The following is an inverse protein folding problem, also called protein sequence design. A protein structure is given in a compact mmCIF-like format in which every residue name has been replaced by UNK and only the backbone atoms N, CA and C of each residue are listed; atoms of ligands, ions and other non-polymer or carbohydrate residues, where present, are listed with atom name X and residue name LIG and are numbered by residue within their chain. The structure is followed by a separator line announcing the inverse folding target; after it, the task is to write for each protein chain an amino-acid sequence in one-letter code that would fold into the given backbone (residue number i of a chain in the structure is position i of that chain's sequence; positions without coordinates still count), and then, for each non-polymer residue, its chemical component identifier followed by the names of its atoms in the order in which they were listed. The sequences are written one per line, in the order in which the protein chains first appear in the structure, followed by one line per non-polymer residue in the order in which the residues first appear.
data_IF_956006990656
#
_entry.id   IF_956006990656
#
_cell.length_a   1.000
_cell.length_b   1.000
_cell.length_c   1.000
_cell.angle_alpha   90.00
_cell.angle_beta   90.00
_cell.angle_gamma   90.00
#
_symmetry.space_group_name_H-M   'P 1'
#
loop_
_entity.id
_entity.type
_entity.pdbx_description
1 polymer ?
#
# COMPACT_ATOMS: atom_id res chain seq x y z
N UNK A 1 -5.91 11.96 -5.57
CA UNK A 1 -5.69 10.65 -5.83
C UNK A 1 -6.83 9.64 -5.74
N UNK A 2 -7.74 9.33 -4.53
CA UNK A 2 -8.49 7.99 -4.33
C UNK A 2 -9.33 7.64 -5.67
N UNK A 3 -10.18 9.11 -5.84
CA UNK A 3 -11.10 9.26 -7.06
C UNK A 3 -10.20 8.58 -8.31
N UNK A 4 -8.77 9.55 -8.75
CA UNK A 4 -8.83 9.06 -9.77
C UNK A 4 -7.98 7.88 -9.94
N UNK A 5 -7.93 7.27 -8.78
CA UNK A 5 -7.55 5.62 -8.86
C UNK A 5 -8.47 4.95 -9.40
N UNK A 6 -10.10 5.23 -8.72
CA UNK A 6 -11.18 4.54 -8.83
C UNK A 6 -11.48 4.88 -10.78
N UNK A 7 -11.26 5.83 -11.04
CA UNK A 7 -11.25 6.48 -12.40
C UNK A 7 -9.98 5.45 -13.45
N UNK A 8 -9.13 5.16 -12.89
CA UNK A 8 -7.82 4.39 -13.88
C UNK A 8 -8.38 2.63 -13.71
N UNK A 9 -8.32 1.99 -12.31
CA UNK A 9 -9.37 0.95 -12.44
C UNK A 9 -10.04 0.61 -13.74
N UNK A 10 -11.45 1.57 -13.14
CA UNK A 10 -12.42 1.58 -14.57
C UNK A 10 -12.15 1.82 -15.99
N UNK A 11 -11.54 2.78 -16.31
CA UNK A 11 -10.37 2.48 -17.73
C UNK A 11 -10.24 0.96 -18.12
N UNK A 12 -9.47 0.35 -16.81
CA UNK A 12 -8.56 -1.10 -16.74
C UNK A 12 -9.41 -1.98 -17.36
N UNK A 13 -11.06 -1.80 -16.80
CA UNK A 13 -12.09 -2.62 -16.35
C UNK A 13 -12.64 -2.89 -17.55
N UNK A 14 -12.59 -1.33 -18.36
CA UNK A 14 -13.61 -1.21 -19.81
C UNK A 14 -12.53 -1.23 -21.33
N UNK A 15 -11.31 -1.58 -21.01
CA UNK A 15 -10.00 -1.66 -21.72
C UNK A 15 -10.28 -3.08 -22.79
N UNK A 16 -11.42 -4.28 -22.61
CA UNK A 16 -11.72 -5.13 -23.78
C UNK A 16 -10.87 -5.59 -24.77
N UNK A 17 -9.22 -5.44 -24.51
CA UNK A 17 -8.28 -6.17 -25.25
C UNK A 17 -8.21 -4.64 -25.94
N UNK A 18 -8.50 -3.74 -25.43
CA UNK A 18 -8.17 -2.23 -26.76
C UNK A 18 -6.75 -1.85 -25.49
N UNK A 19 -5.45 -1.85 -25.84
CA UNK A 19 -4.18 -2.19 -25.20
C UNK A 19 -3.84 -0.39 -25.16
N UNK A 20 -4.57 0.86 -25.92
CA UNK A 20 -4.41 2.24 -25.49
C UNK A 20 -4.99 2.44 -24.11
N UNK A 21 -6.42 2.16 -24.18
CA UNK A 21 -7.64 2.43 -23.23
C UNK A 21 -6.83 2.10 -21.88
N UNK A 22 -6.12 0.35 -21.60
CA UNK A 22 -5.59 -0.16 -20.76
C UNK A 22 -4.71 0.17 -20.24
N UNK A 23 -3.53 1.08 -20.90
CA UNK A 23 -2.22 1.52 -20.74
C UNK A 23 -2.81 2.67 -20.15
N UNK A 24 -3.94 3.79 -20.73
CA UNK A 24 -3.96 4.86 -19.99
C UNK A 24 -4.53 4.81 -18.57
N UNK A 25 -5.61 3.36 -18.08
CA UNK A 25 -5.80 3.44 -17.10
C UNK A 25 -4.80 3.35 -15.79
N UNK A 26 -3.88 2.19 -16.66
CA UNK A 26 -2.78 2.01 -15.80
C UNK A 26 -2.01 3.10 -15.51
N UNK A 27 -1.67 4.18 -16.13
CA UNK A 27 -1.12 4.98 -16.11
C UNK A 27 -1.73 6.32 -15.11
N UNK A 28 -3.02 6.24 -15.19
CA UNK A 28 -3.82 6.97 -14.50
C UNK A 28 -3.91 6.36 -12.61
N UNK A 29 -3.83 5.33 -12.85
CA UNK A 29 -3.49 4.31 -11.51
C UNK A 29 -2.29 4.95 -10.85
N UNK A 30 -1.30 5.01 -11.46
CA UNK A 30 0.29 5.11 -11.10
C UNK A 30 0.34 6.34 -10.30
N UNK A 31 -0.06 7.26 -11.01
CA UNK A 31 0.06 8.91 -11.17
C UNK A 31 -0.96 9.20 -10.06
N UNK A 32 -2.04 8.58 -9.67
CA UNK A 32 -3.22 8.61 -8.55
C UNK A 32 -2.29 7.86 -7.46
N UNK A 33 -1.95 7.04 -7.51
CA UNK A 33 -1.28 5.72 -6.20
C UNK A 33 0.09 7.14 -5.39
N UNK A 34 0.49 7.24 -6.53
CA UNK A 34 1.28 8.45 -6.11
C UNK A 34 1.00 9.70 -5.22
N UNK A 35 0.14 10.36 -5.41
CA UNK A 35 -0.60 10.80 -4.54
C UNK A 35 -1.18 11.18 -3.31
N UNK A 36 -1.76 9.46 -3.01
CA UNK A 36 -2.71 9.28 -1.82
C UNK A 36 -1.94 8.25 -0.71
N UNK A 37 -0.85 7.28 -1.47
CA UNK A 37 -0.06 6.87 -0.60
C UNK A 37 0.21 7.69 1.07
N UNK A 38 1.38 8.05 -0.03
CA UNK A 38 2.22 9.02 0.96
C UNK A 38 1.29 10.24 1.36
N UNK A 39 0.20 10.42 1.62
CA UNK A 39 -0.32 11.56 2.02
C UNK A 39 -1.12 10.69 3.06
N UNK A 40 -1.87 9.91 3.18
CA UNK A 40 -2.92 8.85 4.20
C UNK A 40 -1.54 8.64 5.55
N UNK A 41 -0.63 8.58 5.34
CA UNK A 41 0.11 8.19 6.54
C UNK A 41 0.96 9.53 7.32
N UNK A 42 0.92 10.82 6.55
CA UNK A 42 1.28 11.78 7.06
C UNK A 42 0.12 12.41 7.43
N UNK A 43 -0.98 12.05 7.75
CA UNK A 43 -2.05 12.33 7.84
C UNK A 43 -2.44 11.80 9.48
N UNK A 44 -2.39 10.43 9.38
CA UNK A 44 -2.73 9.94 10.65
C UNK A 44 -1.45 10.35 11.85
N UNK A 45 -0.46 11.05 11.21
CA UNK A 45 1.14 11.37 12.16
C UNK A 45 0.38 12.86 12.37
N UNK A 46 -0.56 13.04 11.93
CA UNK A 46 -0.95 14.91 12.39
C UNK A 46 -2.20 14.94 13.39
N UNK A 47 -3.13 13.64 13.11
CA UNK A 47 -3.68 13.54 14.22
C UNK A 47 -3.59 13.07 15.47
N UNK A 48 -2.18 13.22 15.90
CA UNK A 48 -1.72 13.19 17.45
C UNK A 48 -0.47 14.29 17.61
N UNK A 49 -0.47 14.94 18.20
CA UNK A 49 0.68 15.90 18.89
C UNK A 49 1.91 15.19 19.11
N UNK A 50 3.14 15.69 18.98
CA UNK A 50 4.15 15.96 19.94
C UNK A 50 4.32 15.00 20.98
N UNK A 51 3.51 15.62 21.76
CA UNK A 51 3.01 14.73 23.40
C UNK A 51 2.38 13.76 23.83
N UNK A 52 2.19 13.29 22.17
CA UNK A 52 1.37 11.66 22.17
C UNK A 52 1.90 10.55 21.62
N UNK A 53 3.41 10.71 21.92
CA UNK A 53 3.97 9.69 20.84
C UNK A 53 3.44 7.72 21.12
N UNK A 54 3.47 7.46 22.65
CA UNK A 54 2.59 6.08 22.49
C UNK A 54 1.32 6.15 21.77
N UNK A 55 0.26 7.02 21.75
CA UNK A 55 -1.09 6.92 20.76
C UNK A 55 -0.74 7.05 19.27
N UNK A 56 0.43 7.83 19.17
CA UNK A 56 0.77 7.84 17.63
C UNK A 56 1.37 6.65 17.05
N UNK A 57 2.16 5.81 17.85
CA UNK A 57 2.79 4.30 17.66
C UNK A 57 1.99 3.24 17.25
N UNK A 58 0.90 3.84 18.16
CA UNK A 58 -0.13 2.92 18.09
C UNK A 58 -1.37 2.86 17.64
N UNK A 59 -1.67 4.33 16.92
CA UNK A 59 -2.38 4.46 15.42
C UNK A 59 -1.91 4.19 14.45
N UNK A 60 -0.56 4.18 14.31
CA UNK A 60 0.25 3.67 12.97
C UNK A 60 0.76 1.76 13.28
N UNK A 61 0.21 1.64 14.36
CA UNK A 61 0.25 -0.01 14.27
C UNK A 61 -1.19 -0.49 13.65
N UNK A 62 -2.06 0.07 13.96
CA UNK A 62 -4.05 0.10 13.95
C UNK A 62 -3.91 -0.03 12.22
N UNK A 63 -2.72 1.15 11.52
CA UNK A 63 -2.99 1.56 10.38
C UNK A 63 -2.55 0.44 9.64
N UNK A 64 -1.33 0.09 9.95
CA UNK A 64 -0.50 -0.85 9.46
C UNK A 64 -0.82 -2.18 9.29
N UNK A 65 -1.97 -2.95 10.42
CA UNK A 65 -2.56 -3.93 10.81
C UNK A 65 -3.73 -4.33 9.81
N UNK A 66 -4.46 -2.83 9.28
CA UNK A 66 -5.50 -2.88 8.23
C UNK A 66 -5.00 -2.89 6.79
N UNK A 67 -4.01 -2.00 6.22
CA UNK A 67 -2.92 -2.39 5.37
C UNK A 67 -3.06 -3.83 5.27
N UNK A 68 -2.05 -4.34 6.07
CA UNK A 68 -2.08 -6.12 5.66
C UNK A 68 -3.33 -6.63 5.59
N UNK A 69 -4.04 -6.45 6.34
CA UNK A 69 -5.65 -7.19 6.18
C UNK A 69 -6.45 -7.09 4.74
N UNK A 70 -6.11 -5.92 4.02
CA UNK A 70 -5.94 -5.29 2.62
C UNK A 70 -5.70 -6.24 1.98
N UNK A 71 -4.14 -6.25 2.12
CA UNK A 71 -3.29 -7.21 1.16
C UNK A 71 -3.70 -8.84 0.90
N UNK A 72 -4.15 -9.17 2.33
CA UNK A 72 -4.02 -10.61 2.26
C UNK A 72 -5.57 -10.57 1.44
N UNK A 73 -6.82 -9.69 1.69
CA UNK A 73 -8.10 -9.85 1.44
C UNK A 73 -8.30 -10.16 -0.27
N UNK A 74 -7.72 -8.65 -0.64
CA UNK A 74 -7.78 -8.22 -2.08
C UNK A 74 -7.20 -9.41 -2.85
N UNK A 75 -5.90 -10.23 -2.71
CA UNK A 75 -5.86 -10.95 -3.88
C UNK A 75 -6.50 -12.12 -3.88
N UNK A 76 -7.45 -12.37 -2.45
CA UNK A 76 -8.25 -13.43 -2.33
C UNK A 76 -9.58 -13.42 -3.48
N UNK A 77 -10.06 -12.17 -2.95
CA UNK A 77 -11.18 -11.62 -3.44
C UNK A 77 -11.39 -11.95 -5.17
N UNK A 78 -9.99 -11.08 -5.34
CA UNK A 78 -9.34 -10.25 -7.15
C UNK A 78 -9.58 -11.89 -7.07
N UNK A 79 -8.52 -13.16 -6.98
CA UNK A 79 -8.53 -14.23 -7.58
C UNK A 79 -9.91 -14.87 -8.19
N UNK A 80 -10.83 -14.93 -6.63
CA UNK A 80 -11.97 -15.59 -6.82
C UNK A 80 -12.90 -15.07 -8.01
N UNK A 81 -12.91 -13.49 -8.14
CA UNK A 81 -13.62 -12.95 -9.56
C UNK A 81 -12.43 -12.99 -10.42
N UNK A 82 -11.31 -13.28 -10.70
CA UNK A 82 -10.52 -13.13 -12.01
C UNK A 82 -11.13 -14.54 -12.35
N UNK A 83 -10.78 -15.25 -11.67
CA UNK A 83 -10.48 -17.32 -12.06
C UNK A 83 -12.28 -18.11 -12.27
N UNK A 84 -13.26 -17.17 -11.10
CA UNK A 84 -14.09 -18.57 -10.72
C UNK A 84 -15.58 -17.14 -11.45
N UNK A 85 -15.87 -16.47 -10.77
CA UNK A 85 -17.04 -15.84 -10.72
C UNK A 85 -17.18 -15.02 -11.88
N UNK A 86 -16.06 -14.21 -12.68
CA UNK A 86 -15.94 -13.51 -13.94
C UNK A 86 -15.53 -14.39 -15.27
N UNK A 87 -14.77 -15.47 -14.87
CA UNK A 87 -14.33 -16.18 -15.87
C UNK A 87 -15.30 -16.94 -16.93
N UNK A 88 -15.10 -17.17 -17.89
CA UNK A 88 -15.45 -18.04 -19.12
C UNK A 88 -15.10 -19.39 -18.94
N UNK A 89 -15.55 -20.24 -18.76
CA UNK A 89 -15.15 -21.59 -18.86
C UNK A 89 -15.67 -22.46 -19.97
N UNK A 90 -15.20 -23.65 -20.56
CA UNK A 90 -16.02 -24.52 -21.46
C UNK A 90 -16.84 -25.58 -20.81
N UNK A 91 -17.05 -26.54 -21.60
CA UNK A 91 -18.01 -27.60 -20.96
C UNK A 91 -17.13 -28.42 -19.82
N UNK A 92 -15.86 -28.88 -19.87
CA UNK A 92 -14.59 -29.24 -19.11
C UNK A 92 -13.82 -28.43 -18.26
N UNK A 93 -14.55 -27.14 -17.61
CA UNK A 93 -14.34 -26.70 -16.82
C UNK A 93 -13.14 -25.61 -16.48
N UNK A 94 -12.37 -25.64 -17.97
CA UNK A 94 -10.97 -24.94 -18.47
C UNK A 94 -11.56 -23.52 -18.59
N UNK A 95 -10.65 -22.30 -18.35
CA UNK A 95 -11.10 -21.06 -18.34
C UNK A 95 -10.54 -20.53 -20.06
N UNK A 96 -11.73 -20.51 -20.52
CA UNK A 96 -11.78 -19.83 -21.62
C UNK A 96 -10.72 -18.39 -21.56
N UNK A 97 -11.76 -17.84 -20.55
CA UNK A 97 -11.05 -16.24 -21.03
C UNK A 97 -11.42 -16.03 -18.99
N UNK A 98 -10.22 -14.97 -19.19
CA UNK A 98 -10.17 -14.64 -17.65
C UNK A 98 -11.17 -13.62 -17.32
N UNK A 99 -11.70 -13.25 -15.93
CA UNK A 99 -12.40 -12.16 -15.51
C UNK A 99 -11.79 -10.58 -15.13
N UNK A 100 -10.57 -10.25 -15.97
CA UNK A 100 -9.95 -9.25 -15.70
C UNK A 100 -10.89 -8.06 -15.74
N UNK A 101 -11.93 -7.88 -16.58
CA UNK A 101 -13.28 -7.03 -16.45
C UNK A 101 -13.89 -6.87 -15.45
N UNK A 102 -14.40 -7.73 -14.59
CA UNK A 102 -15.08 -7.66 -13.30
C UNK A 102 -14.07 -7.20 -12.02
N UNK A 103 -12.97 -7.96 -12.09
CA UNK A 103 -12.15 -8.26 -10.57
C UNK A 103 -11.93 -6.17 -11.12
N UNK A 104 -10.97 -5.53 -11.82
CA UNK A 104 -10.80 -4.37 -12.04
C UNK A 104 -12.15 -3.49 -11.78
N UNK A 105 -13.39 -3.86 -12.54
CA UNK A 105 -14.83 -3.04 -11.76
C UNK A 105 -14.95 -3.34 -10.51
N UNK A 106 -14.82 -3.81 -9.72
CA UNK A 106 -14.63 -4.76 -8.33
C UNK A 106 -14.16 -3.28 -7.48
N UNK A 107 -12.26 -3.51 -8.14
CA UNK A 107 -11.84 -2.64 -7.56
C UNK A 107 -12.13 -0.97 -7.79
N UNK A 108 -12.59 -1.08 -9.32
CA UNK A 108 -13.37 0.58 -9.30
C UNK A 108 -14.15 0.93 -7.99
N UNK A 109 -15.16 0.13 -8.01
CA UNK A 109 -16.19 0.43 -6.76
C UNK A 109 -15.70 0.18 -5.41
N UNK A 110 -15.15 -0.44 -4.79
CA UNK A 110 -15.00 -0.15 -4.06
C UNK A 110 -13.76 0.87 -3.54
N UNK A 111 -12.72 1.57 -4.72
CA UNK A 111 -12.24 3.02 -4.12
C UNK A 111 -13.21 3.57 -4.35
N UNK A 112 -14.48 4.11 -5.22
CA UNK A 112 -15.43 5.08 -5.24
C UNK A 112 -16.15 4.84 -3.87
N UNK A 113 -16.69 3.82 -3.36
CA UNK A 113 -17.17 3.70 -2.08
C UNK A 113 -15.85 4.41 -1.15
N UNK A 114 -14.83 4.45 -1.29
CA UNK A 114 -13.75 4.74 -0.35
C UNK A 114 -13.51 6.33 -0.21
N UNK A 115 -13.54 6.71 -1.70
CA UNK A 115 -13.99 8.04 -1.89
C UNK A 115 -14.94 8.82 -1.09
N UNK A 116 -16.21 8.14 -1.29
CA UNK A 116 -17.37 8.64 -0.88
C UNK A 116 -16.93 8.63 0.72
N UNK A 117 -16.70 7.74 1.57
CA UNK A 117 -16.64 7.52 3.23
C UNK A 117 -15.58 8.61 3.30
N UNK A 118 -14.35 8.97 2.61
CA UNK A 118 -13.57 9.67 2.94
C UNK A 118 -14.20 11.04 2.56
N UNK A 119 -14.67 11.06 1.34
CA UNK A 119 -15.77 12.80 1.60
C UNK A 119 -16.33 13.07 2.17
N UNK A 120 -17.40 12.32 2.81
CA UNK A 120 -18.52 12.82 4.09
C UNK A 120 -17.56 12.72 5.20
N UNK A 121 -16.71 11.81 5.48
CA UNK A 121 -16.18 11.24 6.87
C UNK A 121 -15.13 12.48 7.51
N UNK A 122 -14.30 13.41 6.14
CA UNK A 122 -12.94 14.14 6.64
C UNK A 122 -13.73 15.14 7.48
N UNK A 123 -14.45 15.77 7.27
CA UNK A 123 -15.16 17.06 8.31
C UNK A 123 -15.28 16.65 9.43
N UNK A 124 -15.87 15.74 9.71
CA UNK A 124 -16.47 15.24 10.89
C UNK A 124 -15.91 14.08 11.73
N UNK A 125 -14.66 13.79 11.29
CA UNK A 125 -13.61 12.54 12.02
C UNK A 125 -12.04 13.23 12.18
N UNK A 126 -12.07 14.37 11.02
CA UNK A 126 -10.51 14.25 10.88
C UNK A 126 -10.36 16.07 11.05
N UNK A 127 -11.57 17.21 11.46
CA UNK A 127 -11.43 18.30 11.40
C UNK A 127 -10.92 18.89 10.47
N UNK A 128 -9.56 19.70 11.02
CA UNK A 128 -8.91 20.64 10.50
C UNK A 128 -7.57 19.86 10.22
N UNK A 129 -7.69 18.84 10.83
CA UNK A 129 -6.15 18.11 9.89
C UNK A 129 -6.24 17.65 8.28
N UNK A 130 -5.06 17.65 8.00
CA UNK A 130 -5.23 17.63 6.73
C UNK A 130 -5.78 18.12 5.90
N UNK A 131 -5.49 19.74 6.37
CA UNK A 131 -6.12 20.48 5.37
C UNK A 131 -5.23 21.35 4.84
N UNK A 132 -4.27 21.69 5.97
CA UNK A 132 -3.25 22.42 5.07
C UNK A 132 -1.92 21.44 4.78
N UNK A 133 -1.50 22.29 3.66
CA UNK A 133 0.30 21.19 3.64
C UNK A 133 1.16 21.00 4.61
N UNK A 134 1.98 19.92 5.11
CA UNK A 134 2.59 19.85 6.44
C UNK A 134 3.62 21.03 6.30
N UNK A 135 3.92 21.61 7.35
CA UNK A 135 4.98 22.91 7.46
C UNK A 135 4.42 24.32 7.19
N UNK A 136 3.12 24.27 6.76
CA UNK A 136 2.61 25.45 7.13
C UNK A 136 1.88 25.27 8.04
N UNK A 137 2.22 26.09 9.09
CA UNK A 137 1.50 26.85 10.14
C UNK A 137 0.37 27.54 9.98
N UNK A 138 -0.94 27.67 10.71
CA UNK A 138 -2.19 28.48 10.60
C UNK A 138 -1.75 30.30 10.67
N UNK A 139 -0.56 30.16 11.18
CA UNK A 139 -0.44 31.78 12.17
C UNK A 139 1.10 32.34 11.33
N UNK A 140 1.90 31.42 10.38
CA UNK A 140 2.94 31.98 10.25
C UNK A 140 2.72 33.32 8.33
N UNK A 141 3.51 34.19 8.66
CA UNK A 141 2.91 35.19 7.58
C UNK A 141 4.02 35.07 6.36
N UNK A 142 3.61 35.04 5.44
CA UNK A 142 4.06 34.82 4.30
C UNK A 142 5.81 35.56 4.41
N UNK A 143 5.86 36.35 4.89
CA UNK A 143 7.62 36.94 5.50
C UNK A 143 8.49 36.17 5.98
N UNK A 144 7.75 35.55 7.23
CA UNK A 144 8.74 34.49 8.17
C UNK A 144 9.38 33.33 7.22
N UNK A 145 8.40 32.92 6.50
CA UNK A 145 9.01 31.91 5.43
C UNK A 145 9.92 31.94 4.70
N UNK A 146 10.36 33.14 4.39
CA UNK A 146 11.34 33.70 3.13
C UNK A 146 12.96 33.63 3.87
N UNK A 147 12.86 33.60 5.45
CA UNK A 147 14.25 33.82 6.30
C UNK A 147 14.72 32.33 6.47
N UNK A 148 14.03 31.09 6.68
CA UNK A 148 14.52 30.12 6.39
C UNK A 148 14.71 29.09 5.33
N UNK A 149 14.67 30.21 4.01
CA UNK A 149 15.15 29.19 2.94
C UNK A 149 16.47 29.10 2.75
N UNK A 150 17.57 28.89 3.67
CA UNK A 150 18.94 28.76 3.17
C UNK A 150 18.80 27.28 4.37
N UNK A 151 19.08 25.88 3.87
CA UNK A 151 19.29 24.81 4.59
C UNK A 151 20.62 24.98 5.69
N UNK A 152 20.37 24.79 6.64
CA UNK A 152 21.73 24.69 7.58
C UNK A 152 22.53 23.88 7.07
N UNK A 153 23.75 23.85 7.44
CA UNK A 153 24.95 22.09 7.07
C UNK A 153 24.67 21.02 7.95
N UNK A 154 23.63 20.84 9.30
CA UNK A 154 22.86 20.25 9.60
C UNK A 154 21.39 19.17 9.14
N UNK A 155 20.67 20.13 8.24
CA UNK A 155 19.88 19.47 7.33
C UNK A 155 20.14 19.38 5.80
N UNK A 156 21.33 19.85 5.31
CA UNK A 156 21.84 19.18 4.36
C UNK A 156 22.35 17.94 4.79
N UNK A 157 23.20 17.64 5.41
CA UNK A 157 23.54 16.45 5.85
C UNK A 157 22.22 15.24 5.94
N UNK A 158 21.63 15.61 6.69
CA UNK A 158 20.24 15.34 6.98
C UNK A 158 19.51 14.76 5.57
N UNK A 159 19.40 15.69 4.83
CA UNK A 159 18.63 15.39 3.22
C UNK A 159 19.71 14.27 2.47
N UNK A 160 21.10 14.45 2.16
CA UNK A 160 22.00 13.42 2.04
C UNK A 160 22.08 12.29 2.26
N UNK A 161 21.51 11.73 3.71
CA UNK A 161 21.37 10.55 4.47
C UNK A 161 20.29 10.04 4.33
N UNK A 162 19.08 11.07 4.02
CA UNK A 162 17.60 10.37 3.55
C UNK A 162 18.06 10.07 1.78
N UNK A 163 18.51 10.80 1.73
CA UNK A 163 18.88 10.78 -0.69
C UNK A 163 19.73 9.06 -0.04
N UNK A 164 20.57 8.52 0.02
CA UNK A 164 21.81 7.56 0.11
C UNK A 164 20.13 6.48 0.49
N UNK A 165 19.45 6.74 1.96
CA UNK A 165 18.30 5.74 2.36
C UNK A 165 17.33 5.21 0.99
N UNK A 166 17.42 6.14 0.26
CA UNK A 166 16.38 6.16 -0.68
C UNK A 166 16.94 5.84 -2.08
N UNK A 167 18.08 5.62 -2.03
CA UNK A 167 18.65 5.11 -3.17
C UNK A 167 18.86 3.53 -2.88
N UNK A 168 19.41 3.14 -1.75
CA UNK A 168 18.73 1.89 -1.37
C UNK A 168 17.86 0.90 -1.03
N UNK A 169 16.76 1.73 -0.44
CA UNK A 169 15.37 1.47 -0.72
C UNK A 169 14.25 1.06 -2.02
N UNK A 170 15.41 2.03 -3.28
CA UNK A 170 14.87 1.59 -4.77
C UNK A 170 15.25 0.13 -4.78
N UNK A 171 16.61 -0.20 -4.54
CA UNK A 171 17.31 -1.67 -4.84
C UNK A 171 16.25 -2.48 -4.23
N UNK A 172 16.27 -2.42 -2.91
CA UNK A 172 15.19 -3.14 -2.07
C UNK A 172 13.77 -3.36 -2.57
N UNK A 173 13.03 -2.17 -3.07
CA UNK A 173 11.48 -2.37 -3.49
C UNK A 173 11.57 -2.94 -4.67
N UNK A 174 12.55 -2.60 -5.86
CA UNK A 174 12.89 -3.44 -7.36
C UNK A 174 12.67 -4.90 -6.98
N UNK A 175 13.45 -5.59 -6.30
CA UNK A 175 14.17 -7.46 -5.58
C UNK A 175 12.21 -7.28 -5.32
N UNK A 176 11.80 -6.68 -4.04
CA UNK A 176 10.64 -7.09 -3.25
C UNK A 176 9.57 -7.48 -4.40
N UNK A 177 9.31 -6.05 -5.73
CA UNK A 177 8.35 -6.56 -6.57
C UNK A 177 8.47 -7.86 -7.42
N UNK A 178 9.88 -8.12 -7.71
CA UNK A 178 9.63 -9.35 -8.10
C UNK A 178 8.52 -10.56 -7.88
N UNK A 179 8.67 -10.50 -6.36
CA UNK A 179 7.51 -11.57 -5.93
C UNK A 179 6.18 -11.49 -6.52
N UNK A 180 5.60 -10.41 -7.08
CA UNK A 180 4.13 -10.05 -7.57
C UNK A 180 4.17 -9.86 -9.15
N UNK A 181 5.64 -10.36 -9.60
CA UNK A 181 5.48 -10.30 -11.07
C UNK A 181 6.07 -12.20 -11.50
N UNK A 182 7.74 -11.23 -11.44
CA UNK A 182 8.23 -12.81 -12.40
C UNK A 182 8.17 -14.04 -11.18
N UNK A 183 8.16 -13.92 -9.92
CA UNK A 183 7.79 -15.42 -9.36
C UNK A 183 6.72 -15.61 -9.34
N UNK A 184 5.54 -14.47 -9.49
CA UNK A 184 4.53 -15.24 -9.43
C UNK A 184 4.20 -15.90 -11.29
N UNK A 185 4.79 -15.31 -12.11
CA UNK A 185 4.57 -16.02 -13.26
C UNK A 185 5.35 -17.12 -13.49
N UNK A 186 6.39 -17.57 -12.99
CA UNK A 186 7.30 -18.41 -12.66
C UNK A 186 6.38 -19.68 -12.03
N UNK A 187 5.68 -19.35 -10.72
CA UNK A 187 4.50 -20.12 -10.23
C UNK A 187 3.64 -20.65 -10.91
N UNK A 188 3.06 -19.57 -11.73
CA UNK A 188 2.38 -20.57 -12.50
C UNK A 188 2.42 -21.47 -13.95
N UNK A 189 4.02 -21.18 -14.29
CA UNK A 189 4.67 -22.42 -15.20
C UNK A 189 4.96 -23.54 -14.55
N UNK A 190 5.60 -23.36 -13.32
CA UNK A 190 6.39 -24.65 -12.99
C UNK A 190 5.69 -25.24 -12.03
N UNK A 191 5.00 -24.86 -11.22
CA UNK A 191 4.44 -25.35 -9.74
C UNK A 191 2.94 -26.09 -10.48
N UNK A 192 2.55 -27.22 -9.92
CA UNK A 192 0.92 -27.87 -9.89
C UNK A 192 0.37 -26.96 -8.75
N UNK A 193 -0.84 -25.85 -9.23
CA UNK A 193 -1.33 -25.71 -7.55
C UNK A 193 -2.52 -26.27 -7.36
N UNK A 194 -2.91 -27.42 -7.94
CA UNK A 194 -3.02 -28.10 -7.59
C UNK A 194 -3.53 -29.00 -6.08
N UNK A 195 -4.34 -27.99 -5.12
CA UNK A 195 -4.42 -28.84 -3.50
C UNK A 195 -6.04 -29.18 -3.33
N UNK A 196 -5.75 -30.45 -3.23
CA UNK A 196 -6.69 -31.16 -2.71
C UNK A 196 -7.63 -31.22 -3.69
N UNK A 197 -7.17 -31.31 -4.86
CA UNK A 197 -7.93 -31.51 -6.34
C UNK A 197 -8.72 -29.84 -6.38
N UNK A 198 -8.38 -28.56 -6.26
CA UNK A 198 -9.05 -27.50 -6.45
C UNK A 198 -7.55 -26.25 -6.89
N UNK A 199 -8.20 -26.10 -8.15
CA UNK A 199 -6.65 -25.33 -8.73
C UNK A 199 -6.70 -23.83 -8.00
N UNK A 200 -5.93 -23.72 -7.58
CA UNK A 200 -5.56 -22.57 -6.55
C UNK A 200 -5.53 -21.14 -7.58
N UNK A 201 -5.80 -20.44 -7.24
CA UNK A 201 -6.00 -19.00 -7.57
C UNK A 201 -4.22 -18.72 -7.93
N UNK A 202 -3.77 -18.33 -8.62
CA UNK A 202 -2.02 -17.64 -8.42
C UNK A 202 -2.08 -16.68 -7.68
N UNK A 203 -3.05 -15.99 -7.56
CA UNK A 203 -2.70 -13.95 -6.79
C UNK A 203 -3.27 -14.59 -5.37
N UNK A 204 -3.30 -15.99 -4.88
CA UNK A 204 -3.31 -16.44 -3.53
C UNK A 204 -1.96 -16.51 -2.67
N UNK A 205 -0.98 -16.98 -3.85
CA UNK A 205 0.07 -16.78 -3.27
C UNK A 205 0.89 -14.94 -3.12
N UNK A 206 0.21 -13.76 -3.69
CA UNK A 206 0.28 -12.74 -3.13
C UNK A 206 0.23 -12.58 -2.05
N UNK A 207 -1.09 -13.14 -1.76
CA UNK A 207 -2.27 -13.38 -0.21
C UNK A 207 -1.09 -13.81 1.13
N UNK A 208 -0.19 -14.83 0.62
CA UNK A 208 0.48 -15.29 2.04
C UNK A 208 1.42 -14.60 2.36
N UNK A 209 2.08 -13.50 2.13
CA UNK A 209 2.99 -12.26 2.46
C UNK A 209 2.38 -11.30 3.16
N UNK A 210 0.67 -11.06 2.98
CA UNK A 210 0.33 -10.28 3.96
C UNK A 210 -0.35 -11.19 5.43
N UNK A 211 -0.85 -12.55 5.06
CA UNK A 211 -0.66 -13.41 6.33
C UNK A 211 -0.22 -13.50 6.84
N UNK A 212 1.35 -13.91 6.34
CA UNK A 212 2.64 -14.06 7.28
C UNK A 212 2.87 -12.37 8.24
N UNK A 213 2.63 -11.52 7.66
CA UNK A 213 2.78 -10.36 8.33
C UNK A 213 1.74 -9.78 9.55
N UNK A 214 0.44 -10.62 9.18
CA UNK A 214 -0.21 -10.40 10.38
C UNK A 214 0.26 -11.29 11.40
N UNK A 215 0.25 -12.40 11.13
CA UNK A 215 0.96 -13.16 12.17
C UNK A 215 2.46 -13.35 12.82
N UNK A 216 3.35 -12.88 12.16
CA UNK A 216 4.72 -12.33 12.55
C UNK A 216 4.36 -11.05 13.36
N UNK A 217 4.23 -9.92 12.61
CA UNK A 217 4.53 -8.83 13.25
C UNK A 217 4.17 -8.46 14.81
N UNK A 218 2.90 -8.68 15.22
CA UNK A 218 3.19 -9.74 16.75
C UNK A 218 4.61 -10.02 17.39
N UNK A 219 4.69 -11.51 16.74
CA UNK A 219 5.57 -12.42 17.33
C UNK A 219 6.93 -11.66 17.58
N UNK A 220 7.03 -10.96 16.51
CA UNK A 220 8.36 -9.83 16.45
C UNK A 220 8.31 -8.63 17.41
N UNK A 221 7.44 -7.89 17.58
CA UNK A 221 6.64 -7.06 18.07
C UNK A 221 7.33 -7.68 20.02
N UNK A 222 6.74 -8.74 20.09
CA UNK A 222 6.99 -9.02 21.43
C UNK A 222 8.46 -9.23 21.69
N UNK A 223 8.98 -9.71 20.67
CA UNK A 223 10.33 -10.24 21.13
C UNK A 223 11.37 -9.21 21.07
N UNK A 224 11.10 -7.99 20.43
CA UNK A 224 11.86 -7.18 20.74
C UNK A 224 11.45 -6.36 22.05
N UNK A 225 10.29 -6.29 22.53
CA UNK A 225 9.86 -5.74 23.82
C UNK A 225 10.83 -6.61 24.76
N UNK A 226 10.83 -7.58 24.83
CA UNK A 226 11.49 -8.43 25.56
C UNK A 226 13.22 -7.83 25.66
N UNK A 227 13.65 -7.86 24.61
CA UNK A 227 14.75 -7.19 24.32
C UNK A 227 14.96 -5.98 24.39
N UNK A 228 14.14 -4.81 24.85
CA UNK A 228 14.00 -3.88 25.42
C UNK A 228 14.35 -3.71 27.05
N UNK A 229 13.01 -4.65 27.16
CA UNK A 229 13.35 -5.16 29.17
C UNK A 229 14.87 -5.30 29.66
N UNK A 230 15.75 -6.02 28.67
CA UNK A 230 16.52 -6.48 29.11
C UNK A 230 17.70 -5.86 29.10
N UNK A 231 17.53 -4.40 28.37
CA UNK A 231 18.49 -3.61 28.24
C UNK A 231 19.42 -3.55 26.61
N UNK A 232 18.87 -4.45 25.81
CA UNK A 232 19.61 -5.04 25.05
C UNK A 232 18.48 -4.96 23.57
N UNK A 233 18.29 -3.57 23.45
CA UNK A 233 17.48 -3.22 22.37
C UNK A 233 18.57 -3.08 21.21
N UNK A 234 18.44 -3.43 20.16
CA UNK A 234 19.01 -2.98 19.09
C UNK A 234 18.58 -1.44 18.16
N UNK A 235 19.77 -0.80 17.74
CA UNK A 235 19.53 0.23 17.12
C UNK A 235 18.02 0.03 16.03
N UNK A 236 17.88 0.83 15.38
CA UNK A 236 16.29 0.92 14.52
C UNK A 236 17.04 0.58 13.19
N UNK A 237 18.59 1.05 12.40
CA UNK A 237 19.48 0.74 11.57
C UNK A 237 19.90 -0.69 11.23
N UNK A 238 20.19 -1.58 12.62
CA UNK A 238 20.46 -2.83 13.11
C UNK A 238 19.38 -3.78 12.66
N UNK A 239 18.31 -3.28 13.74
CA UNK A 239 16.91 -4.18 13.21
C UNK A 239 16.78 -4.40 11.70
N UNK A 240 16.95 -3.22 10.72
CA UNK A 240 16.67 -3.07 9.15
C UNK A 240 17.51 -3.67 8.69
N UNK A 241 18.68 -4.23 8.68
CA UNK A 241 19.61 -4.62 8.31
C UNK A 241 19.45 -6.05 8.26
N UNK A 242 18.95 -6.84 9.60
CA UNK A 242 18.45 -7.84 9.74
C UNK A 242 17.23 -8.30 9.34
N UNK A 243 16.18 -7.78 8.97
CA UNK A 243 15.25 -8.23 8.50
C UNK A 243 14.94 -7.90 7.10
#
# INVERSE_FOLDING_TARGET
GILFNAIGSLFTAFANGRFYVFLIGVIINSIAGAFYRGNISAMVGELYDDKQVTMKDAAFSIFYMFVNIGSLLGPIIGGLIFQEWGATKDANGEIIKFGFSPAFLMVSICLFITFLIFTFGKNKLLGDHGRYPVGKNKHETAEENKADLKPSKYEKGRAYAAAVIFAFSCIFWSAYFQTQTTVTLMTDELVDLNVFGYKMPITWLVSFNGFLCIVLAPAFGWYWMKLAEKNNDWRVATKMGWG
#
